data_IF_164733321906
#
_entry.id   IF_164733321906
#
_cell.length_a   1.000
_cell.length_b   1.000
_cell.length_c   1.000
_cell.angle_alpha   90.00
_cell.angle_beta   90.00
_cell.angle_gamma   90.00
#
_symmetry.space_group_name_H-M   'P 1'
#
loop_
_entity.id
_entity.type
_entity.pdbx_description
1 polymer ?
#
# COMPACT_ATOMS: atom_id res chain seq x y z
N UNK A 1 22.71 -11.66 3.67
CA UNK A 1 23.27 -13.35 4.37
C UNK A 1 24.61 -13.31 4.46
N UNK A 2 25.34 -13.15 4.67
CA UNK A 2 27.16 -13.01 4.84
C UNK A 2 26.61 -12.59 6.26
N UNK A 3 26.20 -10.81 6.87
CA UNK A 3 26.16 -10.06 7.90
C UNK A 3 24.87 -10.89 8.68
N UNK A 4 24.22 -11.94 8.29
CA UNK A 4 23.26 -12.70 9.35
C UNK A 4 23.68 -13.36 9.97
N UNK A 5 24.57 -14.28 8.70
CA UNK A 5 25.67 -15.72 9.49
C UNK A 5 26.72 -15.29 10.51
N UNK A 6 27.34 -13.85 10.35
CA UNK A 6 28.17 -13.41 11.09
C UNK A 6 27.68 -13.00 12.59
N UNK A 7 26.31 -12.82 12.01
CA UNK A 7 25.67 -12.16 13.86
C UNK A 7 25.35 -13.01 14.09
N UNK A 8 25.24 -14.62 13.71
CA UNK A 8 24.89 -16.21 14.57
C UNK A 8 25.94 -16.12 15.16
N UNK A 9 27.24 -16.16 14.52
CA UNK A 9 28.54 -16.89 15.10
C UNK A 9 28.45 -15.71 16.32
N UNK A 10 28.53 -14.75 16.18
CA UNK A 10 28.75 -13.70 17.23
C UNK A 10 27.73 -13.49 18.40
N UNK A 11 27.21 -14.70 18.08
CA UNK A 11 25.57 -14.75 19.02
C UNK A 11 24.69 -13.10 19.02
N UNK A 12 25.13 -12.36 18.41
CA UNK A 12 24.15 -11.40 18.64
C UNK A 12 22.94 -11.23 17.72
N UNK A 13 22.05 -11.87 18.69
CA UNK A 13 20.29 -12.23 18.67
C UNK A 13 19.74 -11.15 17.87
N UNK A 14 19.35 -10.40 18.55
CA UNK A 14 18.89 -8.84 18.11
C UNK A 14 18.77 -8.51 16.80
N UNK A 15 20.70 -8.22 16.89
CA UNK A 15 21.04 -7.62 15.73
C UNK A 15 20.57 -8.55 14.28
N UNK A 16 20.94 -10.32 14.27
CA UNK A 16 20.67 -10.96 13.25
C UNK A 16 18.73 -11.09 13.01
N UNK A 17 18.17 -10.45 13.95
CA UNK A 17 16.68 -10.42 13.67
C UNK A 17 16.29 -9.41 13.02
N UNK A 18 17.00 -8.44 13.36
CA UNK A 18 16.84 -7.27 12.82
C UNK A 18 17.20 -7.09 10.56
N UNK A 19 18.40 -7.65 10.74
CA UNK A 19 18.79 -8.29 9.52
C UNK A 19 18.01 -9.23 8.61
N UNK A 20 17.30 -10.11 9.62
CA UNK A 20 16.43 -11.45 8.88
C UNK A 20 15.12 -10.32 8.24
N UNK A 21 14.82 -9.81 8.91
CA UNK A 21 13.54 -8.30 8.81
C UNK A 21 13.85 -7.41 8.06
N UNK A 22 15.26 -6.84 7.61
CA UNK A 22 15.84 -5.91 6.95
C UNK A 22 15.71 -6.99 5.15
N UNK A 23 16.00 -8.22 5.27
CA UNK A 23 15.98 -9.12 4.01
C UNK A 23 15.06 -9.81 3.59
N UNK A 24 13.90 -10.31 4.72
CA UNK A 24 12.66 -9.96 4.24
C UNK A 24 11.71 -8.83 2.99
N UNK A 25 12.08 -7.68 3.32
CA UNK A 25 11.56 -6.30 2.93
C UNK A 25 13.04 -6.48 1.33
N UNK A 26 13.85 -6.99 1.50
CA UNK A 26 14.62 -6.89 0.22
C UNK A 26 13.93 -8.13 -0.87
N UNK A 27 13.62 -9.10 0.07
CA UNK A 27 13.02 -10.70 -0.83
C UNK A 27 11.88 -9.78 -1.20
N UNK A 28 11.19 -9.14 -0.80
CA UNK A 28 9.69 -8.56 -1.46
C UNK A 28 9.60 -7.98 -2.19
N UNK A 29 10.85 -6.66 -1.95
CA UNK A 29 10.98 -5.44 -3.10
C UNK A 29 11.78 -5.83 -4.37
N UNK A 30 12.40 -7.26 -4.34
CA UNK A 30 13.04 -8.02 -5.48
C UNK A 30 11.66 -9.28 -5.96
N UNK A 31 10.62 -9.45 -5.52
CA UNK A 31 9.65 -10.54 -6.13
C UNK A 31 9.99 -11.66 -5.42
N UNK A 32 10.96 -11.65 -4.70
CA UNK A 32 11.49 -13.71 -4.05
C UNK A 32 10.17 -13.25 -2.89
N UNK A 33 8.94 -13.58 -3.47
CA UNK A 33 7.84 -13.54 -2.10
C UNK A 33 8.11 -14.97 -1.58
N UNK A 34 7.90 -15.86 -1.59
CA UNK A 34 8.42 -17.68 -1.22
C UNK A 34 9.25 -17.21 0.16
N UNK A 35 10.86 -16.73 -0.36
CA UNK A 35 11.57 -17.08 0.46
C UNK A 35 11.33 -15.79 1.31
N UNK A 36 10.77 -15.00 1.18
CA UNK A 36 10.08 -13.53 2.24
C UNK A 36 9.42 -14.33 2.93
N UNK A 37 8.46 -15.38 2.57
CA UNK A 37 7.44 -15.76 3.58
C UNK A 37 8.10 -17.06 4.24
N UNK A 38 8.89 -17.79 3.83
CA UNK A 38 9.43 -18.55 4.97
C UNK A 38 10.46 -18.07 6.03
N UNK A 39 11.52 -17.03 5.22
CA UNK A 39 12.00 -16.53 6.16
C UNK A 39 10.87 -16.09 7.33
N UNK A 40 10.11 -15.04 6.69
CA UNK A 40 9.02 -13.99 8.01
C UNK A 40 8.59 -15.67 8.94
N UNK A 41 8.12 -16.66 8.13
CA UNK A 41 7.19 -17.62 9.42
C UNK A 41 8.31 -17.85 10.43
N UNK A 42 9.56 -18.10 10.02
CA UNK A 42 10.56 -18.21 10.86
C UNK A 42 10.84 -17.41 11.88
N UNK A 43 10.97 -16.39 11.60
CA UNK A 43 11.77 -15.05 12.17
C UNK A 43 10.34 -14.89 13.31
N UNK A 44 9.19 -14.76 12.88
CA UNK A 44 7.38 -14.35 13.75
C UNK A 44 7.62 -15.90 14.75
N UNK A 45 8.15 -17.19 14.86
CA UNK A 45 8.15 -17.77 15.45
C UNK A 45 8.90 -17.50 17.04
N UNK A 46 9.75 -16.91 16.35
CA UNK A 46 10.52 -16.03 17.81
C UNK A 46 10.49 -15.06 18.27
N UNK A 47 10.07 -14.29 17.39
CA UNK A 47 9.39 -12.69 17.66
C UNK A 47 8.32 -13.02 18.97
N UNK A 48 7.07 -13.01 18.77
CA UNK A 48 6.18 -14.37 19.27
C UNK A 48 6.31 -14.79 20.76
N UNK A 49 7.35 -14.62 20.96
CA UNK A 49 8.06 -15.21 22.40
C UNK A 49 8.89 -14.31 22.92
N UNK A 50 9.04 -13.16 22.27
CA UNK A 50 9.90 -12.03 22.80
C UNK A 50 8.83 -10.75 22.70
N UNK A 51 9.46 -9.58 23.80
CA UNK A 51 8.93 -8.94 23.74
C UNK A 51 9.19 -7.28 22.97
N UNK A 52 10.13 -7.58 22.09
CA UNK A 52 9.96 -7.06 21.06
C UNK A 52 9.12 -6.64 20.28
N UNK A 53 8.03 -5.84 20.00
CA UNK A 53 6.62 -5.67 19.46
C UNK A 53 6.72 -4.94 18.41
N UNK A 54 8.09 -4.08 18.62
CA UNK A 54 8.12 -3.01 17.08
C UNK A 54 8.76 -3.62 16.31
N UNK A 55 9.71 -4.85 16.15
CA UNK A 55 9.81 -5.57 14.83
C UNK A 55 9.14 -6.61 14.67
N UNK A 56 8.08 -6.95 15.17
CA UNK A 56 7.14 -8.03 15.15
C UNK A 56 6.01 -7.34 14.52
N UNK A 57 5.71 -6.08 14.65
CA UNK A 57 4.85 -5.31 14.25
C UNK A 57 5.59 -5.22 12.41
N UNK A 58 6.75 -5.00 12.34
CA UNK A 58 7.16 -4.44 11.22
C UNK A 58 6.96 -6.10 10.56
N UNK A 59 7.36 -6.90 10.42
CA UNK A 59 7.77 -8.67 10.22
C UNK A 59 6.05 -8.94 10.04
N UNK A 60 4.95 -8.67 10.75
CA UNK A 60 3.56 -8.66 10.42
C UNK A 60 3.23 -8.27 9.32
N UNK A 61 3.24 -7.01 8.90
CA UNK A 61 2.98 -6.40 7.88
C UNK A 61 3.85 -6.58 6.57
N UNK A 62 5.25 -6.91 6.80
CA UNK A 62 5.30 -7.51 5.64
C UNK A 62 5.51 -8.89 4.89
N UNK A 63 4.95 -9.40 6.29
CA UNK A 63 3.92 -11.08 5.84
C UNK A 63 2.52 -10.59 4.86
N UNK A 64 1.99 -9.67 5.68
CA UNK A 64 0.39 -9.27 5.02
C UNK A 64 0.63 -8.62 3.39
N UNK A 65 1.91 -8.16 3.17
CA UNK A 65 2.30 -7.39 1.67
C UNK A 65 2.31 -8.81 1.39
N UNK A 66 3.42 -9.79 1.35
CA UNK A 66 3.30 -10.71 1.25
C UNK A 66 2.58 -11.51 0.48
N UNK A 67 1.61 -12.38 1.43
CA UNK A 67 0.36 -12.49 1.41
C UNK A 67 -0.47 -12.13 -0.14
N UNK A 68 -0.51 -10.33 0.05
CA UNK A 68 -1.23 -10.01 -1.16
C UNK A 68 -0.79 -10.28 -2.73
N UNK A 69 1.15 -9.56 -2.47
CA UNK A 69 1.04 -10.03 -3.86
C UNK A 69 1.26 -11.60 -4.46
N UNK A 70 1.10 -12.52 -3.84
CA UNK A 70 0.67 -13.88 -4.18
C UNK A 70 -0.90 -13.69 -4.25
N UNK A 71 -1.73 -12.90 -3.87
CA UNK A 71 -2.96 -12.59 -4.54
C UNK A 71 -3.73 -13.76 -2.89
N UNK A 72 -3.36 -14.11 -1.73
CA UNK A 72 -3.81 -14.47 -0.64
C UNK A 72 -4.85 -13.72 0.41
N UNK A 73 -6.11 -13.34 -0.06
CA UNK A 73 -6.29 -12.16 0.70
C UNK A 73 -6.61 -12.45 2.45
N UNK A 74 -7.21 -13.96 2.78
CA UNK A 74 -7.51 -14.35 3.91
C UNK A 74 -6.08 -14.58 5.03
N UNK A 75 -4.96 -14.59 3.99
CA UNK A 75 -3.72 -14.67 5.04
C UNK A 75 -3.06 -13.31 5.25
N UNK A 76 -3.16 -12.30 4.14
CA UNK A 76 -2.42 -11.19 4.04
C UNK A 76 -3.49 -9.91 5.42
N UNK A 77 -4.66 -10.29 5.27
CA UNK A 77 -5.82 -10.05 6.35
C UNK A 77 -5.42 -10.90 7.45
N UNK A 78 -5.22 -11.80 8.14
CA UNK A 78 -5.31 -12.56 9.09
C UNK A 78 -3.50 -11.82 9.95
N UNK A 79 -2.88 -11.38 8.90
CA UNK A 79 -1.10 -11.33 9.38
C UNK A 79 -1.53 -9.96 9.63
N UNK A 80 -2.12 -8.75 8.78
CA UNK A 80 -2.89 -7.43 9.20
C UNK A 80 -3.15 -7.34 10.18
N UNK A 81 -4.31 -7.74 10.83
CA UNK A 81 -5.01 -7.74 12.11
C UNK A 81 -4.26 -8.19 13.10
N UNK A 82 -3.03 -9.20 13.05
CA UNK A 82 -1.91 -9.48 13.86
C UNK A 82 -1.34 -8.10 14.59
N UNK A 83 -1.10 -7.35 12.78
CA UNK A 83 -0.21 -6.35 13.37
C UNK A 83 -0.84 -5.17 13.59
N UNK A 84 -1.66 -5.12 13.56
CA UNK A 84 -2.91 -3.74 14.07
C UNK A 84 -3.09 -4.12 16.20
N UNK A 85 -3.26 -5.61 16.24
CA UNK A 85 -3.12 -5.84 17.30
C UNK A 85 -2.23 -5.64 18.30
N UNK A 86 -0.91 -6.41 17.96
CA UNK A 86 0.25 -5.68 18.23
C UNK A 86 0.79 -4.68 18.36
N UNK A 87 0.37 -3.18 17.27
CA UNK A 87 0.83 -2.11 16.98
C UNK A 87 0.03 -1.28 18.27
N UNK A 88 -1.27 -1.80 18.48
CA UNK A 88 -1.99 -0.69 19.75
C UNK A 88 -1.62 -1.10 21.06
N UNK A 89 -0.94 -2.45 21.27
CA UNK A 89 -0.27 -2.46 22.69
C UNK A 89 1.14 -1.99 22.52
N UNK A 90 1.72 -1.02 21.97
CA UNK A 90 2.59 -0.19 21.74
C UNK A 90 2.43 1.22 21.26
N UNK A 91 2.92 2.52 21.93
CA UNK A 91 3.00 3.57 20.93
C UNK A 91 3.80 3.15 19.76
N UNK A 92 3.11 3.12 18.37
CA UNK A 92 3.41 2.76 17.18
C UNK A 92 4.33 3.94 16.32
N UNK A 93 5.21 4.05 16.40
CA UNK A 93 5.84 5.54 15.28
C UNK A 93 4.86 5.71 14.29
N UNK A 94 4.69 6.96 14.19
CA UNK A 94 4.27 7.79 13.28
C UNK A 94 4.07 6.52 11.64
N UNK A 95 5.38 6.74 11.11
CA UNK A 95 5.33 6.00 10.19
C UNK A 95 5.26 4.40 9.63
N UNK A 96 5.49 4.00 10.91
CA UNK A 96 4.35 2.20 11.02
C UNK A 96 3.26 2.20 10.93
N UNK A 97 2.47 3.48 11.71
CA UNK A 97 0.83 3.48 11.97
C UNK A 97 0.45 3.59 10.38
N UNK A 98 0.79 4.63 9.55
CA UNK A 98 0.52 5.14 8.13
C UNK A 98 0.61 3.69 7.23
N UNK A 99 1.96 3.21 7.85
CA UNK A 99 2.05 1.62 6.76
C UNK A 99 1.37 0.74 6.94
N UNK A 100 0.27 0.44 8.76
CA UNK A 100 -0.70 -0.25 8.71
C UNK A 100 -1.65 0.27 7.96
N UNK A 101 -1.87 1.33 8.27
CA UNK A 101 -3.16 2.54 7.24
C UNK A 101 -3.63 2.16 6.00
N UNK A 102 -2.11 2.45 5.15
CA UNK A 102 -2.29 2.23 3.76
C UNK A 102 -2.10 0.13 3.36
N UNK A 103 -1.41 -0.64 3.88
CA UNK A 103 -2.04 -1.51 4.12
C UNK A 103 -3.41 -2.16 4.41
N UNK A 104 -3.95 -1.47 5.48
CA UNK A 104 -5.70 -1.86 5.98
C UNK A 104 -6.61 -1.27 4.13
N UNK A 105 -5.78 0.34 3.98
CA UNK A 105 -7.04 0.92 2.62
C UNK A 105 -6.54 -0.48 1.48
N UNK A 106 -4.94 -1.12 1.37
CA UNK A 106 -5.24 -2.18 -0.28
C UNK A 106 -6.28 -3.19 0.00
N UNK A 107 -5.95 -3.46 1.56
CA UNK A 107 -7.04 -5.02 1.62
C UNK A 107 -8.27 -4.69 1.31
N UNK A 108 -8.87 -3.60 1.96
CA UNK A 108 -10.63 -3.14 1.75
C UNK A 108 -10.87 -2.67 0.07
N UNK A 109 -9.70 -2.17 -0.87
CA UNK A 109 -9.90 -1.77 -1.60
C UNK A 109 -10.31 -3.36 -2.46
N UNK A 110 -9.14 -4.30 -2.48
CA UNK A 110 -8.85 -5.42 -3.15
C UNK A 110 -9.63 -6.44 -2.77
N UNK A 111 -10.24 -7.08 -1.87
CA UNK A 111 -11.16 -7.69 -0.76
C UNK A 111 -12.44 -7.40 -1.25
N UNK A 112 -13.11 -6.61 -0.93
CA UNK A 112 -14.37 -6.04 -0.48
C UNK A 112 -15.03 -5.10 -1.42
N UNK A 113 -13.74 -4.71 -2.35
CA UNK A 113 -14.09 -3.39 -3.30
C UNK A 113 -14.83 -2.18 -2.54
N UNK A 114 -14.19 -2.20 -0.83
CA UNK A 114 -15.12 -1.08 0.30
C UNK A 114 -14.13 -0.26 -0.08
N UNK A 115 -14.34 1.02 -1.59
CA UNK A 115 -13.24 1.99 -1.38
C UNK A 115 -13.68 3.16 -0.51
N UNK A 116 -14.71 2.67 0.51
CA UNK A 116 -15.16 4.10 0.81
C UNK A 116 -14.21 3.66 2.35
N UNK A 117 -14.51 2.72 2.61
CA UNK A 117 -13.43 2.70 3.84
C UNK A 117 -11.75 2.49 3.47
N UNK A 118 -11.81 2.22 2.47
CA UNK A 118 -10.43 2.22 1.43
C UNK A 118 -10.11 3.76 1.88
N UNK A 119 -10.69 4.83 1.61
CA UNK A 119 -10.24 6.17 1.64
C UNK A 119 -10.21 6.73 2.53
N UNK A 120 -10.88 6.65 3.67
CA UNK A 120 -10.37 6.33 5.49
C UNK A 120 -8.87 6.12 5.55
N UNK A 121 -8.77 5.14 5.53
CA UNK A 121 -7.43 4.47 5.49
C UNK A 121 -6.21 4.71 4.96
N UNK A 122 -6.94 5.47 3.70
CA UNK A 122 -5.40 6.01 2.85
C UNK A 122 -5.54 7.69 3.54
N UNK A 123 -6.20 8.20 3.73
CA UNK A 123 -6.49 9.37 4.50
C UNK A 123 -5.62 9.75 5.36
N UNK A 124 -5.63 8.71 6.68
CA UNK A 124 -5.14 8.58 7.61
C UNK A 124 -3.85 8.39 7.28
N UNK A 125 -3.22 7.20 6.36
CA UNK A 125 -2.17 6.65 5.55
C UNK A 125 -1.37 8.05 5.39
N UNK A 126 -2.27 9.29 4.46
CA UNK A 126 -1.51 9.84 3.88
C UNK A 126 -1.19 11.37 4.99
N UNK A 127 -2.34 11.14 6.18
CA UNK A 127 -1.89 12.22 7.39
C UNK A 127 -0.77 12.27 8.25
N UNK A 128 -0.34 10.79 8.41
CA UNK A 128 0.50 10.44 9.08
C UNK A 128 1.95 10.60 8.20
N UNK A 129 2.08 10.33 6.86
CA UNK A 129 3.25 9.89 6.25
C UNK A 129 3.73 11.92 6.00
N UNK A 130 2.54 12.73 5.72
CA UNK A 130 2.79 14.00 5.46
C UNK A 130 3.37 14.98 6.68
N UNK A 131 3.12 14.36 8.17
CA UNK A 131 2.93 14.86 9.13
C UNK A 131 4.70 14.52 9.34
N UNK A 132 4.85 13.26 8.97
CA UNK A 132 6.35 12.75 9.37
C UNK A 132 7.48 12.94 8.02
N UNK A 133 7.09 14.19 6.82
CA UNK A 133 7.72 13.97 5.91
C UNK A 133 8.05 13.31 4.92
N UNK A 134 7.50 12.07 4.88
CA UNK A 134 8.00 10.93 4.02
C UNK A 134 7.09 11.13 2.37
N UNK A 135 8.00 10.41 1.52
CA UNK A 135 7.03 10.59 0.09
C UNK A 135 6.87 9.65 0.12
N UNK A 136 6.12 8.88 0.78
CA UNK A 136 5.03 7.50 0.85
C UNK A 136 3.61 8.23 1.02
N UNK A 137 3.62 9.80 1.35
CA UNK A 137 2.86 10.79 1.04
C UNK A 137 1.97 10.89 0.18
N UNK A 138 2.56 10.97 -0.91
CA UNK A 138 2.18 11.05 -2.10
C UNK A 138 1.96 9.34 -3.06
N UNK A 139 1.76 8.14 -1.93
CA UNK A 139 1.60 7.13 -2.68
C UNK A 139 -0.16 7.16 -1.78
N UNK A 140 -0.06 7.41 -0.50
CA UNK A 140 -1.21 8.01 0.58
C UNK A 140 -2.40 8.56 -0.49
N UNK A 141 -1.68 9.89 -1.10
CA UNK A 141 -2.99 10.69 -1.88
C UNK A 141 -3.44 10.47 -2.99
N UNK A 142 -2.44 9.35 -3.48
CA UNK A 142 -3.06 8.80 -5.03
C UNK A 142 -3.44 8.01 -4.69
N UNK A 143 -3.70 6.78 -3.67
CA UNK A 143 -5.05 5.85 -3.70
C UNK A 143 -6.02 6.17 -3.17
N UNK A 144 -5.93 7.70 -2.04
CA UNK A 144 -7.39 8.45 -2.09
C UNK A 144 -8.09 8.88 -3.22
N UNK A 145 -7.40 9.39 -4.23
CA UNK A 145 -8.03 9.36 -5.40
C UNK A 145 -8.42 8.83 -6.40
N UNK A 146 -7.69 7.35 -6.24
CA UNK A 146 -7.89 6.12 -7.03
C UNK A 146 -9.50 5.95 -6.15
N UNK A 147 -9.65 6.06 -5.12
CA UNK A 147 -10.81 5.40 -4.43
C UNK A 147 -11.85 6.68 -4.97
N UNK A 148 -11.69 7.89 -5.09
CA UNK A 148 -12.84 8.86 -5.26
C UNK A 148 -13.18 8.26 -6.95
N UNK A 149 -12.43 7.72 -7.62
CA UNK A 149 -13.09 7.45 -8.65
C UNK A 149 -13.61 6.22 -8.88
N UNK A 150 -13.14 5.22 -8.30
CA UNK A 150 -13.60 4.09 -8.00
C UNK A 150 -15.14 4.29 -7.08
N UNK A 151 -15.64 5.21 -6.78
CA UNK A 151 -16.65 5.74 -6.48
C UNK A 151 -17.70 6.14 -7.33
N UNK A 152 -16.91 6.33 -8.00
CA UNK A 152 -18.04 7.34 -9.42
C UNK A 152 -17.79 8.96 -9.02
N UNK A 153 -17.40 9.34 -8.00
CA UNK A 153 -16.85 10.47 -7.30
C UNK A 153 -15.86 11.33 -7.75
N UNK A 154 -15.85 11.32 -9.31
CA UNK A 154 -14.22 12.05 -9.65
C UNK A 154 -14.34 13.41 -9.98
N UNK A 155 -15.53 14.26 -10.13
CA UNK A 155 -15.69 15.60 -9.31
C UNK A 155 -14.55 16.08 -8.52
N UNK A 156 -14.77 15.25 -7.19
CA UNK A 156 -14.05 15.47 -5.91
C UNK A 156 -12.75 15.32 -6.13
N UNK A 157 -12.44 14.45 -7.13
CA UNK A 157 -10.56 14.38 -7.38
C UNK A 157 -10.22 15.61 -7.56
N UNK A 158 -10.46 16.23 -8.47
CA UNK A 158 -10.49 18.14 -8.97
C UNK A 158 -10.25 18.89 -7.33
N UNK A 159 -11.25 19.02 -6.44
CA UNK A 159 -11.42 19.42 -4.98
C UNK A 159 -10.12 19.17 -4.04
N UNK A 160 -9.86 17.81 -4.13
CA UNK A 160 -8.58 16.81 -3.12
C UNK A 160 -7.36 17.53 -3.85
N UNK A 161 -6.96 17.43 -4.79
CA UNK A 161 -6.26 18.15 -6.17
C UNK A 161 -6.05 19.36 -5.49
N UNK A 162 -6.76 20.34 -5.56
CA UNK A 162 -6.61 21.44 -4.92
C UNK A 162 -6.68 21.76 -3.60
N UNK A 163 -6.38 21.20 -2.65
CA UNK A 163 -6.15 21.48 -1.25
C UNK A 163 -5.01 21.76 -1.00
N UNK A 164 -4.62 22.66 0.22
CA UNK A 164 -3.56 23.39 0.32
C UNK A 164 -2.33 22.33 0.54
N UNK A 165 -2.92 20.94 1.43
CA UNK A 165 -1.85 19.92 1.24
C UNK A 165 -1.55 19.25 0.00
N UNK A 166 -2.45 19.24 -0.61
CA UNK A 166 -2.05 18.25 -1.85
C UNK A 166 -1.46 19.17 -2.74
N UNK A 167 -1.07 20.29 -2.70
CA UNK A 167 -0.42 20.85 -3.56
C UNK A 167 1.31 21.08 -3.30
N UNK A 168 1.48 20.46 -2.17
CA UNK A 168 2.95 20.25 -1.63
C UNK A 168 2.97 19.07 -2.93
N UNK A 169 2.86 18.18 -3.20
CA UNK A 169 2.54 17.32 -4.16
C UNK A 169 2.23 17.28 -5.41
N UNK A 170 2.32 18.46 -5.99
CA UNK A 170 2.04 18.53 -7.33
C UNK A 170 3.18 18.01 -8.06
N UNK A 171 2.95 17.10 -9.12
CA UNK A 171 3.65 16.22 -10.04
C UNK A 171 2.37 15.46 -10.72
N UNK A 172 3.32 14.36 -11.56
CA UNK A 172 2.90 13.39 -12.61
C UNK A 172 1.87 12.44 -12.19
N UNK A 173 2.06 12.25 -10.86
CA UNK A 173 1.41 11.37 -10.41
C UNK A 173 -0.27 11.41 -10.38
N UNK A 174 -0.65 13.16 -9.52
CA UNK A 174 -1.57 13.73 -9.08
C UNK A 174 -2.33 14.04 -10.87
N UNK A 175 -1.43 14.77 -11.74
CA UNK A 175 -1.92 14.96 -13.10
C UNK A 175 -2.64 13.66 -13.75
N UNK A 176 -1.67 12.63 -13.53
CA UNK A 176 -2.35 10.90 -14.20
C UNK A 176 -3.69 10.48 -13.32
N UNK A 177 -3.67 10.43 -11.89
CA UNK A 177 -5.55 10.38 -11.94
C UNK A 177 -6.35 11.87 -12.04
N UNK A 178 -5.91 12.83 -12.20
CA UNK A 178 -6.56 13.78 -12.57
C UNK A 178 -7.18 13.15 -13.66
N UNK A 179 -6.12 13.05 -14.77
CA UNK A 179 -6.54 12.69 -16.43
C UNK A 179 -7.69 11.18 -16.46
N UNK A 180 -7.34 10.54 -15.05
CA UNK A 180 -8.24 9.29 -15.49
C UNK A 180 -9.56 9.69 -14.93
N UNK A 181 -9.50 10.94 -13.79
CA UNK A 181 -11.04 10.99 -13.05
C UNK A 181 -11.93 12.33 -14.37
N UNK A 182 -10.74 12.93 -15.25
CA UNK A 182 -11.35 13.53 -16.15
C UNK A 182 -11.70 12.53 -17.73
N UNK A 183 -11.14 11.68 -17.58
CA UNK A 183 -11.76 10.86 -18.52
C UNK A 183 -12.88 10.30 -18.17
N UNK A 184 -13.23 9.63 -16.78
CA UNK A 184 -14.32 8.93 -15.94
C UNK A 184 -15.20 10.14 -16.01
N UNK A 185 -15.20 11.37 -15.62
CA UNK A 185 -16.60 11.96 -15.79
C UNK A 185 -17.03 12.11 -16.94
N UNK A 186 -16.01 12.32 -18.25
CA UNK A 186 -16.57 12.75 -19.40
C UNK A 186 -17.37 11.20 -20.07
N UNK A 187 -16.95 10.27 -19.55
CA UNK A 187 -17.19 9.02 -20.12
C UNK A 187 -16.22 8.65 -21.29
N UNK A 188 -14.96 9.50 -21.16
CA UNK A 188 -14.38 9.38 -22.66
C UNK A 188 -12.99 7.99 -22.49
N UNK A 189 -13.73 6.82 -23.59
CA UNK A 189 -12.93 5.56 -23.35
C UNK A 189 -11.58 6.15 -24.13
N UNK A 190 -11.39 6.94 -25.14
CA UNK A 190 -10.57 7.33 -26.01
C UNK A 190 -9.57 8.12 -24.82
N UNK A 191 -9.55 9.24 -24.13
CA UNK A 191 -9.23 9.82 -23.01
C UNK A 191 -8.42 9.12 -22.15
N UNK A 192 -9.09 8.40 -21.50
CA UNK A 192 -8.58 7.33 -20.56
C UNK A 192 -7.67 5.98 -21.17
N UNK A 193 -7.86 5.77 -22.19
CA UNK A 193 -6.65 4.96 -23.00
C UNK A 193 -5.35 6.42 -23.11
N UNK A 194 -5.51 7.34 -23.63
CA UNK A 194 -4.81 8.24 -23.67
C UNK A 194 -4.09 8.75 -22.54
N UNK A 195 -4.58 8.29 -21.27
CA UNK A 195 -4.00 9.11 -19.84
C UNK A 195 -3.40 7.39 -19.40
N UNK A 196 -4.08 6.54 -19.87
CA UNK A 196 -3.11 4.87 -19.63
C UNK A 196 -1.43 5.41 -20.32
N UNK A 197 -1.42 5.50 -21.99
CA UNK A 197 -0.66 5.19 -22.52
C UNK A 197 0.46 6.85 -22.48
N UNK A 198 0.25 7.69 -21.85
CA UNK A 198 1.07 9.16 -21.61
C UNK A 198 1.46 9.22 -19.72
N UNK A 199 1.02 8.66 -19.08
CA UNK A 199 1.33 8.42 -17.47
C UNK A 199 1.24 6.47 -17.04
N UNK A 200 2.07 5.96 -18.01
CA UNK A 200 2.11 4.29 -17.85
C UNK A 200 2.87 4.07 -16.80
N UNK A 201 4.46 4.60 -16.53
CA UNK A 201 4.91 4.26 -15.37
C UNK A 201 3.81 4.75 -13.77
N UNK A 202 2.93 5.87 -13.91
CA UNK A 202 2.19 6.23 -12.44
C UNK A 202 0.83 5.54 -12.37
N UNK A 203 0.51 4.78 -13.97
CA UNK A 203 -0.54 3.85 -13.47
C UNK A 203 -0.48 2.45 -13.58
N UNK A 204 0.40 2.11 -14.98
CA UNK A 204 0.18 0.56 -15.23
C UNK A 204 1.70 -0.21 -14.50
N UNK A 205 2.47 0.58 -13.77
CA UNK A 205 3.61 0.15 -12.80
C UNK A 205 3.16 0.04 -11.08
N UNK A 206 2.28 0.79 -11.59
CA UNK A 206 1.77 0.81 -9.78
C UNK A 206 0.82 -0.31 -9.41
N UNK A 207 1.27 -1.24 -8.66
CA UNK A 207 0.43 -2.93 -8.64
C UNK A 207 -1.08 -2.52 -8.17
N UNK A 208 -1.14 -1.51 -7.06
CA UNK A 208 -2.44 -1.45 -6.31
C UNK A 208 -3.52 -0.49 -7.61
N UNK A 209 -2.69 0.03 -8.42
CA UNK A 209 -4.02 1.40 -9.33
C UNK A 209 -4.20 -0.18 -10.29
N UNK A 210 -2.99 -0.17 -10.95
CA UNK A 210 -3.12 -1.47 -12.11
C UNK A 210 -4.46 -2.69 -11.58
N UNK A 211 -4.50 -3.05 -10.80
CA UNK A 211 -5.24 -3.99 -10.22
C UNK A 211 -7.00 -3.79 -10.48
N UNK A 212 -6.97 -2.17 -10.27
CA UNK A 212 -8.39 -1.68 -10.77
C UNK A 212 -8.58 -0.76 -11.87
N UNK A 213 -7.95 -0.79 -13.02
CA UNK A 213 -7.93 -0.40 -13.92
C UNK A 213 -8.24 -0.95 -14.83
N UNK A 214 -8.49 -2.45 -15.33
CA UNK A 214 -9.30 -2.76 -15.43
C UNK A 214 -11.16 -2.96 -15.24
N UNK A 215 -11.10 -2.97 -14.02
CA UNK A 215 -12.42 -2.82 -13.61
C UNK A 215 -13.25 -1.51 -13.94
N UNK A 216 -12.16 -0.39 -13.85
CA UNK A 216 -12.84 0.53 -14.32
C UNK A 216 -12.90 0.92 -15.60
N UNK A 217 -12.42 0.17 -16.51
CA UNK A 217 -12.28 0.43 -17.96
C UNK A 217 -13.79 -0.38 -18.43
N UNK A 218 -14.35 -1.67 -17.15
CA UNK A 218 -15.76 -2.10 -17.83
C UNK A 218 -16.78 -1.14 -17.32
N UNK A 219 -16.47 -0.48 -15.89
CA UNK A 219 -17.55 0.77 -15.80
C UNK A 219 -17.84 1.52 -16.77
N UNK A 220 -16.17 1.92 -17.47
CA UNK A 220 -16.82 3.03 -18.33
C UNK A 220 -17.20 2.99 -19.63
N UNK A 221 -17.22 1.52 -20.03
CA UNK A 221 -17.77 0.93 -20.84
C UNK A 221 -19.16 0.67 -20.92
N UNK A 222 -19.37 0.36 -19.94
CA UNK A 222 -21.45 0.47 -19.78
C UNK A 222 -21.75 1.32 -19.35
N UNK A 223 -20.75 2.39 -19.19
CA UNK A 223 -21.48 3.72 -18.60
C UNK A 223 -21.57 4.65 -20.30
N UNK A 224 -21.07 4.00 -21.13
CA UNK A 224 -21.26 4.70 -22.10
C UNK A 224 -22.01 3.89 -23.22
N UNK A 225 -22.23 2.61 -23.58
CA UNK A 225 -23.20 2.02 -23.82
C UNK A 225 -24.38 2.08 -23.72
N UNK A 226 -25.01 2.42 -22.18
CA UNK A 226 -26.27 2.66 -21.39
C UNK A 226 -26.35 4.76 -22.18
#
# INVERSE_FOLDING_TARGET
>A
KECIEWAKEERRTFLRQSLEARLIALYFDTGMYTEALDLATALLKELKKLDDKNLLVEVLLLESKTYHALSNLPKARASLTSARTTANAIYCPPKMQAALDLQSGILHAADERDFKTAYSYFYEAFEGYDGADSPKALTGLKYMLLSKIMLNQAEEVATVCSSKTALKYAGKELEAMRAVATASHKRSLADFQTALKTYKPELEEDAVVRAHLGALYDTMLEQNLC
#
